data_IF_447542625698
#
_entry.id   IF_447542625698
#
_cell.length_a   1.000
_cell.length_b   1.000
_cell.length_c   1.000
_cell.angle_alpha   90.00
_cell.angle_beta   90.00
_cell.angle_gamma   90.00
#
_symmetry.space_group_name_H-M   'P 1'
#
loop_
_entity.id
_entity.type
_entity.pdbx_description
1 polymer ?
#
# COMPACT_ATOMS: atom_id res chain seq x y z
N UNK A 1 -54.35 -2.96 13.45
CA UNK A 1 -55.17 -4.00 12.35
C UNK A 1 -55.88 -3.21 11.43
N UNK A 2 -55.16 -3.75 10.12
CA UNK A 2 -56.51 -3.62 8.59
C UNK A 2 -55.89 -4.14 7.77
N UNK A 3 -56.55 -5.34 7.25
CA UNK A 3 -55.90 -6.36 6.90
C UNK A 3 -57.16 -6.05 5.28
N UNK A 4 -56.45 -5.96 3.93
CA UNK A 4 -56.90 -6.02 2.62
C UNK A 4 -56.34 -6.71 1.93
N UNK A 5 -57.00 -8.08 1.38
CA UNK A 5 -57.00 -9.86 0.68
C UNK A 5 -57.01 -9.03 -0.51
N UNK A 6 -56.59 -10.44 -1.70
CA UNK A 6 -56.86 -10.76 -2.66
C UNK A 6 -56.88 -10.16 -4.08
N UNK A 7 -56.57 -10.88 -4.82
CA UNK A 7 -56.33 -12.21 -5.93
C UNK A 7 -55.96 -11.85 -7.23
N UNK A 8 -55.20 -13.02 -7.30
CA UNK A 8 -55.08 -13.90 -8.74
C UNK A 8 -55.12 -13.44 -10.39
N UNK A 9 -54.40 -13.70 -11.23
CA UNK A 9 -54.20 -15.46 -11.81
C UNK A 9 -53.73 -15.29 -13.12
N UNK A 10 -52.92 -16.70 -12.93
CA UNK A 10 -52.48 -17.11 -14.41
C UNK A 10 -51.68 -17.06 -15.30
N UNK A 11 -51.11 -17.90 -16.26
CA UNK A 11 -50.88 -19.40 -16.20
C UNK A 11 -49.72 -19.87 -17.65
N UNK A 12 -48.77 -20.63 -17.27
CA UNK A 12 -48.90 -21.97 -17.78
C UNK A 12 -48.58 -22.03 -19.66
N UNK A 13 -47.21 -22.58 -19.90
CA UNK A 13 -47.29 -23.44 -21.05
C UNK A 13 -46.09 -23.72 -21.43
N UNK A 14 -45.62 -25.38 -21.14
CA UNK A 14 -44.27 -25.91 -21.64
C UNK A 14 -44.49 -26.47 -22.90
N UNK A 15 -43.25 -26.65 -23.74
CA UNK A 15 -43.37 -27.76 -24.49
C UNK A 15 -41.77 -28.10 -24.79
N UNK A 16 -41.05 -29.79 -24.48
CA UNK A 16 -40.25 -30.43 -24.68
C UNK A 16 -40.24 -31.09 -25.90
N UNK A 17 -39.96 -31.29 -27.12
CA UNK A 17 -39.61 -32.85 -27.77
C UNK A 17 -38.34 -33.03 -28.52
N UNK A 18 -38.10 -34.71 -28.53
CA UNK A 18 -37.14 -34.94 -28.52
C UNK A 18 -36.54 -36.21 -29.68
N UNK A 19 -35.41 -36.50 -30.04
CA UNK A 19 -35.01 -37.91 -31.01
C UNK A 19 -35.98 -37.78 -32.65
N UNK A 20 -35.39 -38.98 -33.13
CA UNK A 20 -34.18 -39.99 -33.28
C UNK A 20 -33.21 -39.65 -34.04
N UNK A 21 -32.02 -40.31 -33.79
CA UNK A 21 -30.87 -41.19 -34.34
C UNK A 21 -31.18 -41.55 -36.28
N UNK A 22 -30.38 -42.23 -37.15
CA UNK A 22 -29.92 -43.64 -37.19
C UNK A 22 -28.49 -43.93 -37.18
N UNK A 23 -28.18 -45.12 -37.83
CA UNK A 23 -27.39 -45.87 -37.95
C UNK A 23 -26.23 -46.18 -38.67
N UNK A 24 -24.93 -46.50 -38.43
CA UNK A 24 -23.72 -47.59 -38.97
C UNK A 24 -23.76 -48.39 -40.31
N UNK A 25 -22.69 -48.30 -40.76
CA UNK A 25 -22.29 -49.30 -41.86
C UNK A 25 -20.94 -49.27 -42.18
N UNK A 26 -20.26 -50.40 -42.32
CA UNK A 26 -18.75 -50.51 -42.54
C UNK A 26 -18.24 -50.76 -43.96
N UNK A 27 -17.13 -50.72 -43.84
CA UNK A 27 -16.19 -52.09 -44.81
C UNK A 27 -14.87 -51.32 -44.82
N UNK A 28 -14.21 -52.33 -44.30
CA UNK A 28 -12.60 -52.55 -44.73
C UNK A 28 -12.35 -52.89 -46.43
N UNK A 29 -11.14 -52.43 -47.07
CA UNK A 29 -11.05 -52.93 -48.04
C UNK A 29 -9.07 -52.52 -48.13
N UNK A 30 -8.38 -53.49 -48.19
CA UNK A 30 -6.79 -53.58 -48.00
C UNK A 30 -6.13 -53.59 -49.67
N UNK A 31 -4.56 -53.23 -49.95
CA UNK A 31 -3.77 -53.41 -50.94
C UNK A 31 -3.88 -52.86 -52.16
N UNK A 32 -2.53 -52.59 -52.89
CA UNK A 32 -1.50 -52.71 -53.15
C UNK A 32 -0.66 -51.79 -53.75
N UNK A 33 0.51 -52.02 -53.87
CA UNK A 33 1.59 -51.12 -54.17
C UNK A 33 1.93 -51.29 -55.75
N UNK A 34 2.17 -50.42 -56.35
CA UNK A 34 2.78 -50.15 -57.36
C UNK A 34 3.75 -49.01 -57.32
N UNK A 35 5.05 -49.32 -58.43
CA UNK A 35 6.49 -48.58 -58.37
C UNK A 35 6.13 -47.80 -59.70
N UNK A 36 7.34 -46.76 -59.54
CA UNK A 36 8.12 -46.42 -61.05
C UNK A 36 7.81 -44.79 -61.28
N UNK A 37 9.09 -44.08 -61.67
CA UNK A 37 9.59 -43.21 -62.52
C UNK A 37 9.10 -42.19 -62.19
N UNK A 38 9.92 -40.98 -62.15
CA UNK A 38 10.53 -40.15 -62.31
C UNK A 38 10.00 -39.26 -63.94
N UNK A 39 9.44 -37.99 -63.57
CA UNK A 39 9.84 -36.82 -64.80
C UNK A 39 10.01 -35.86 -64.11
N UNK A 40 10.74 -34.66 -64.76
CA UNK A 40 11.46 -33.78 -64.38
C UNK A 40 11.06 -32.86 -64.98
N UNK A 41 10.30 -31.88 -64.27
CA UNK A 41 9.35 -30.41 -64.46
C UNK A 41 9.98 -29.56 -64.11
N UNK A 42 11.15 -29.12 -64.92
CA UNK A 42 11.22 -27.24 -65.54
C UNK A 42 10.51 -26.52 -64.63
N UNK A 43 11.14 -25.73 -64.43
CA UNK A 43 10.80 -24.25 -63.00
C UNK A 43 10.10 -23.26 -64.31
N UNK A 44 9.09 -22.46 -63.90
CA UNK A 44 9.44 -21.16 -63.32
C UNK A 44 8.45 -20.32 -62.42
N UNK A 45 9.12 -19.98 -61.53
CA UNK A 45 8.65 -17.77 -61.22
C UNK A 45 7.91 -17.98 -60.10
N UNK A 46 7.62 -18.38 -59.24
CA UNK A 46 6.80 -18.21 -58.08
C UNK A 46 6.95 -17.25 -56.83
N UNK A 47 6.28 -15.75 -56.48
CA UNK A 47 6.83 -15.17 -55.97
C UNK A 47 7.35 -15.56 -54.50
N UNK A 48 8.13 -15.20 -53.98
CA UNK A 48 8.63 -14.65 -52.62
C UNK A 48 7.35 -13.93 -51.75
N UNK A 49 6.56 -14.54 -51.20
CA UNK A 49 6.17 -14.10 -50.06
C UNK A 49 7.08 -14.20 -49.07
N UNK A 50 7.76 -13.36 -48.76
CA UNK A 50 8.72 -13.64 -47.00
C UNK A 50 7.83 -13.80 -45.87
N UNK A 51 7.13 -14.99 -45.64
CA UNK A 51 6.57 -14.96 -44.26
C UNK A 51 7.71 -15.31 -43.22
N UNK A 52 8.30 -14.75 -43.13
CA UNK A 52 9.28 -14.39 -41.65
C UNK A 52 8.60 -14.88 -40.59
N UNK A 53 8.72 -16.50 -40.37
CA UNK A 53 8.96 -17.27 -39.28
C UNK A 53 9.81 -16.51 -38.15
N UNK A 54 8.92 -15.54 -37.38
CA UNK A 54 9.01 -15.19 -36.18
C UNK A 54 9.56 -16.60 -35.24
N UNK A 55 9.95 -17.15 -35.41
CA UNK A 55 10.24 -18.37 -33.83
C UNK A 55 10.66 -17.49 -33.10
N UNK A 56 9.50 -18.02 -31.76
CA UNK A 56 10.19 -17.06 -30.15
C UNK A 56 10.63 -17.77 -29.84
N UNK A 57 12.15 -16.94 -29.92
CA UNK A 57 13.39 -17.82 -28.72
C UNK A 57 12.59 -17.08 -27.60
N UNK A 58 12.49 -17.60 -27.18
CA UNK A 58 11.89 -17.43 -25.62
C UNK A 58 13.38 -17.81 -24.88
N UNK A 59 14.02 -16.87 -23.99
CA UNK A 59 15.09 -17.15 -22.77
C UNK A 59 14.16 -17.56 -22.01
N UNK A 60 14.05 -18.44 -21.81
CA UNK A 60 13.88 -18.95 -20.04
C UNK A 60 15.03 -18.94 -19.09
N UNK A 61 14.89 -17.19 -18.65
CA UNK A 61 15.63 -16.81 -18.06
C UNK A 61 14.75 -17.36 -16.54
N UNK A 62 15.59 -18.89 -16.07
CA UNK A 62 15.43 -19.06 -14.32
C UNK A 62 15.83 -17.38 -13.94
N UNK A 63 14.60 -16.89 -13.86
CA UNK A 63 14.91 -16.23 -12.74
C UNK A 63 15.50 -16.70 -11.33
N UNK A 64 16.18 -17.07 -11.01
CA UNK A 64 16.74 -16.62 -9.29
C UNK A 64 16.61 -15.45 -8.69
N UNK A 65 15.33 -15.75 -7.73
CA UNK A 65 15.33 -14.52 -6.97
C UNK A 65 16.26 -14.77 -5.57
N UNK A 66 17.41 -14.17 -6.23
CA UNK A 66 17.93 -13.37 -5.02
C UNK A 66 16.97 -12.45 -4.01
N UNK A 67 17.07 -13.13 -2.27
CA UNK A 67 16.01 -13.00 -1.50
C UNK A 67 16.91 -11.16 -0.98
N UNK A 68 17.15 -10.45 -1.66
CA UNK A 68 17.03 -9.43 -1.46
C UNK A 68 15.88 -8.38 -1.24
N UNK A 69 15.82 -8.34 -0.02
CA UNK A 69 14.71 -8.45 1.30
C UNK A 69 14.27 -6.92 0.85
N UNK A 70 13.85 -6.97 -0.46
CA UNK A 70 13.03 -5.47 -0.69
C UNK A 70 11.55 -5.38 0.17
N UNK A 71 11.98 -4.49 0.77
CA UNK A 71 10.77 -3.73 1.88
C UNK A 71 9.87 -2.75 0.92
N UNK A 72 8.68 -3.85 0.20
CA UNK A 72 7.92 -2.93 -0.59
C UNK A 72 6.95 -3.02 -0.02
N UNK A 73 6.38 -1.84 0.51
CA UNK A 73 4.95 -1.62 0.96
C UNK A 73 4.23 -2.16 0.25
N UNK A 74 2.99 -2.78 0.93
CA UNK A 74 1.63 -3.38 0.10
C UNK A 74 0.14 -2.55 0.73
N UNK A 75 -0.21 -1.60 0.18
CA UNK A 75 -1.29 -0.84 0.82
C UNK A 75 -2.59 -1.61 0.76
N UNK A 76 -3.18 -2.17 2.17
CA UNK A 76 -4.78 -2.50 2.30
C UNK A 76 -5.44 -1.62 0.68
N UNK A 77 -6.09 -2.73 0.00
CA UNK A 77 -7.33 -2.67 -0.46
C UNK A 77 -8.86 -1.80 0.07
N UNK A 78 -8.66 -0.60 0.52
CA UNK A 78 -9.91 0.05 1.26
C UNK A 78 -9.98 1.15 0.52
N UNK A 79 -11.32 1.29 -0.13
CA UNK A 79 -11.84 2.92 -0.58
C UNK A 79 -11.20 4.09 0.17
N UNK A 80 -10.52 4.81 -0.49
CA UNK A 80 -9.81 6.05 -0.02
C UNK A 80 -11.24 6.95 0.72
N UNK A 81 -10.82 7.41 1.30
CA UNK A 81 -11.59 8.54 2.43
C UNK A 81 -11.32 9.90 1.16
N UNK A 82 -12.15 10.54 1.21
CA UNK A 82 -12.00 11.92 0.19
C UNK A 82 -11.06 12.82 1.17
N UNK A 83 -9.75 12.86 0.28
CA UNK A 83 -8.82 14.16 0.89
C UNK A 83 -9.62 15.56 0.77
N UNK A 84 -9.88 15.77 1.85
CA UNK A 84 -10.33 17.39 2.10
C UNK A 84 -8.92 18.19 2.62
N UNK A 85 -8.51 19.06 1.26
CA UNK A 85 -8.13 19.89 1.96
C UNK A 85 -8.28 21.37 2.33
N UNK A 86 -7.52 21.26 3.84
CA UNK A 86 -8.57 22.25 4.55
C UNK A 86 -7.71 23.39 4.03
N UNK A 87 -8.73 24.13 3.79
CA UNK A 87 -8.43 25.58 3.56
C UNK A 87 -8.10 26.89 4.49
N UNK A 88 -6.69 27.29 5.04
CA UNK A 88 -6.45 27.75 6.16
C UNK A 88 -5.10 28.61 6.23
N UNK A 89 -4.75 29.77 5.62
CA UNK A 89 -3.87 30.08 6.15
C UNK A 89 -4.65 31.60 6.47
N UNK A 90 -4.63 32.20 7.15
CA UNK A 90 -4.63 34.07 7.47
C UNK A 90 -3.18 33.48 8.39
N UNK A 91 -2.39 34.93 8.15
CA UNK A 91 -1.23 35.40 9.07
C UNK A 91 0.25 34.88 8.66
N UNK A 92 0.54 35.21 9.46
CA UNK A 92 2.45 35.57 9.04
C UNK A 92 3.27 33.65 9.41
N UNK A 93 2.85 32.80 8.75
CA UNK A 93 2.97 31.78 9.66
C UNK A 93 4.86 31.42 9.92
N UNK A 94 4.84 30.84 11.03
CA UNK A 94 6.43 30.59 11.63
C UNK A 94 6.67 29.07 10.66
N UNK A 95 6.50 29.16 9.77
CA UNK A 95 7.07 28.20 8.32
C UNK A 95 6.97 29.12 7.02
N UNK A 96 7.81 28.58 6.27
CA UNK A 96 8.56 29.36 4.91
C UNK A 96 7.87 28.57 4.15
N UNK A 97 6.37 29.37 3.92
CA UNK A 97 5.91 28.49 2.45
C UNK A 97 6.79 27.89 1.52
N UNK A 98 6.73 26.95 1.05
CA UNK A 98 7.46 26.04 -0.15
C UNK A 98 6.58 24.95 -0.42
N UNK A 99 6.51 24.40 -1.35
CA UNK A 99 6.29 23.01 -1.90
C UNK A 99 7.13 22.02 -1.07
N UNK A 100 8.52 22.14 -0.84
CA UNK A 100 9.42 21.30 -0.39
C UNK A 100 9.35 21.59 1.80
N UNK A 101 9.01 22.39 1.99
CA UNK A 101 8.63 22.63 3.47
C UNK A 101 6.91 22.88 4.25
N UNK A 102 6.80 21.53 4.29
CA UNK A 102 5.52 21.54 4.73
C UNK A 102 5.52 20.22 5.91
N UNK A 103 4.75 20.72 6.97
CA UNK A 103 4.84 20.08 8.59
C UNK A 103 3.97 18.76 7.74
N UNK A 104 4.15 17.48 7.84
CA UNK A 104 3.53 16.18 7.22
C UNK A 104 3.18 15.27 7.82
N UNK A 105 2.87 14.25 8.30
CA UNK A 105 2.40 13.25 8.64
C UNK A 105 3.05 12.01 7.62
N UNK A 106 3.79 11.45 8.14
CA UNK A 106 4.55 10.23 7.41
C UNK A 106 3.64 8.42 7.27
N UNK A 107 2.56 8.86 6.48
CA UNK A 107 1.24 8.24 5.94
C UNK A 107 1.22 7.86 4.72
N UNK A 108 0.93 6.33 4.26
CA UNK A 108 0.75 5.82 2.55
C UNK A 108 -0.19 6.89 2.08
N UNK A 109 -0.05 6.49 0.56
CA UNK A 109 -1.11 7.30 -0.26
C UNK A 109 -2.70 6.60 -0.08
N UNK A 110 -3.31 7.76 0.29
CA UNK A 110 -4.69 7.13 1.05
C UNK A 110 -4.89 7.48 2.48
N UNK A 111 -3.83 8.50 3.11
CA UNK A 111 -3.76 9.15 3.94
C UNK A 111 -3.98 8.14 5.37
N UNK A 112 -4.77 6.67 5.62
CA UNK A 112 -4.86 5.67 6.38
C UNK A 112 -3.94 4.97 6.46
N UNK A 113 -3.43 4.49 7.44
CA UNK A 113 -2.46 3.31 8.46
C UNK A 113 -3.01 2.15 8.82
N UNK A 114 -2.51 1.33 8.90
CA UNK A 114 -2.97 0.31 9.75
C UNK A 114 -1.85 -0.35 11.05
N UNK A 115 -2.05 -0.35 12.33
CA UNK A 115 -0.92 -0.69 12.96
C UNK A 115 -1.74 -2.26 13.27
N UNK A 116 -1.12 -3.45 14.00
CA UNK A 116 -1.21 -4.44 15.11
C UNK A 116 -0.61 -3.96 16.48
N UNK A 117 -0.17 -2.70 16.95
CA UNK A 117 0.20 -2.52 18.30
C UNK A 117 -0.45 -2.01 18.90
N UNK A 118 -0.47 -1.93 19.88
CA UNK A 118 -1.28 -1.09 20.79
C UNK A 118 -0.85 0.13 20.99
N UNK A 119 -0.11 0.21 21.17
CA UNK A 119 1.12 1.85 21.09
C UNK A 119 1.58 1.93 20.23
N UNK A 120 1.62 2.37 18.91
CA UNK A 120 1.91 2.55 17.64
C UNK A 120 3.10 3.85 17.81
N UNK A 121 4.28 3.89 16.88
CA UNK A 121 4.92 4.96 17.41
C UNK A 121 4.80 5.60 15.93
N UNK A 122 4.22 7.40 15.76
CA UNK A 122 3.99 7.79 14.84
C UNK A 122 5.45 8.90 14.24
N UNK A 123 5.17 9.10 12.81
CA UNK A 123 6.18 9.74 12.20
C UNK A 123 5.71 10.84 11.29
N UNK A 124 6.82 12.08 11.69
CA UNK A 124 5.89 13.22 10.88
C UNK A 124 7.12 14.17 10.45
N UNK A 125 7.41 14.41 8.94
CA UNK A 125 8.56 15.64 8.62
C UNK A 125 8.07 17.03 9.51
N UNK A 126 9.03 17.60 9.99
CA UNK A 126 9.11 18.66 10.83
C UNK A 126 9.76 19.78 10.13
N UNK A 127 9.46 20.70 9.25
CA UNK A 127 10.45 21.12 8.44
C UNK A 127 10.88 22.60 9.24
N UNK A 128 11.81 22.92 8.68
CA UNK A 128 12.56 24.89 9.01
C UNK A 128 11.11 25.35 9.87
N UNK A 129 11.27 25.73 11.01
CA UNK A 129 10.17 26.60 11.40
C UNK A 129 11.06 27.34 12.63
N UNK A 130 10.52 28.64 13.01
CA UNK A 130 10.31 29.61 13.87
C UNK A 130 9.53 29.30 15.09
N UNK A 131 8.88 28.32 15.29
CA UNK A 131 8.09 28.01 16.29
C UNK A 131 8.42 27.83 16.72
N UNK A 132 7.80 27.67 18.61
CA UNK A 132 8.36 27.67 19.66
C UNK A 132 8.34 26.42 20.06
N UNK A 133 7.42 25.59 20.02
CA UNK A 133 7.12 24.32 20.06
C UNK A 133 6.45 23.25 19.05
N UNK A 134 6.19 22.08 19.11
CA UNK A 134 5.59 20.56 18.62
C UNK A 134 4.62 20.19 19.04
N UNK A 135 3.82 20.24 18.88
CA UNK A 135 2.47 18.96 19.26
C UNK A 135 2.21 18.23 18.41
N UNK A 136 2.01 17.09 19.32
CA UNK A 136 1.32 16.12 18.93
C UNK A 136 -0.28 15.81 18.96
N UNK A 137 -1.37 15.67 18.28
CA UNK A 137 -2.70 15.38 19.06
C UNK A 137 -3.31 14.03 18.62
N UNK A 138 -3.78 13.36 18.87
CA UNK A 138 -4.79 12.35 18.67
C UNK A 138 -6.01 12.33 19.30
N UNK A 139 -6.73 11.74 18.23
CA UNK A 139 -8.61 12.29 18.54
C UNK A 139 -8.99 10.59 18.03
N UNK A 140 -10.62 10.36 18.45
CA UNK A 140 -11.11 9.29 18.02
C UNK A 140 -11.73 9.50 16.84
N UNK A 141 -12.62 8.78 16.26
CA UNK A 141 -13.93 9.02 15.31
C UNK A 141 -14.48 9.71 15.56
N UNK A 142 -15.21 10.73 17.03
CA UNK A 142 -16.21 11.02 17.83
C UNK A 142 -15.44 12.36 17.81
N UNK A 143 -14.41 12.87 17.26
CA UNK A 143 -13.32 14.14 17.63
C UNK A 143 -12.93 14.18 18.79
N UNK A 144 -13.04 13.31 19.93
CA UNK A 144 -12.84 13.17 21.05
C UNK A 144 -11.01 13.38 21.71
N UNK A 145 -10.90 14.55 22.35
CA UNK A 145 -8.80 13.87 22.43
C UNK A 145 -8.66 12.89 23.10
N UNK A 146 -7.96 11.85 22.90
CA UNK A 146 -7.20 10.86 23.38
C UNK A 146 -5.73 10.80 23.73
N UNK A 147 -5.16 11.51 22.98
CA UNK A 147 -3.66 12.24 23.27
C UNK A 147 -3.15 13.19 22.94
N UNK A 148 -2.46 13.79 23.92
CA UNK A 148 -1.75 15.50 23.25
C UNK A 148 -0.49 15.49 24.33
N UNK A 149 0.23 15.82 22.90
CA UNK A 149 1.42 15.95 24.03
C UNK A 149 2.32 17.23 23.33
N UNK A 150 3.17 17.79 24.18
CA UNK A 150 4.03 18.79 23.62
C UNK A 150 5.52 18.01 23.49
N UNK A 151 6.21 19.07 22.26
CA UNK A 151 7.71 18.17 22.13
C UNK A 151 8.43 19.68 21.74
N UNK A 152 9.90 19.51 22.16
CA UNK A 152 10.65 20.67 21.84
C UNK A 152 10.96 19.89 20.29
N UNK A 153 11.20 21.29 19.30
CA UNK A 153 11.65 20.99 17.61
C UNK A 153 12.77 20.78 17.85
N UNK A 154 13.06 19.79 16.17
CA UNK A 154 14.18 19.92 16.10
C UNK A 154 15.38 21.17 15.88
N UNK A 155 16.06 20.77 16.16
CA UNK A 155 17.50 22.25 15.02
C UNK A 155 17.75 22.53 13.88
N UNK A 156 17.26 21.06 13.73
CA UNK A 156 17.30 21.35 11.67
C UNK A 156 15.93 20.23 11.29
N UNK A 157 15.43 20.97 10.11
CA UNK A 157 14.47 19.98 9.76
C UNK A 157 14.79 18.21 9.43
N UNK A 158 13.53 17.72 9.92
CA UNK A 158 13.62 15.92 9.63
C UNK A 158 12.61 15.63 10.10
N UNK A 159 12.70 14.01 10.33
CA UNK A 159 11.80 13.06 10.59
C UNK A 159 12.18 12.93 11.94
N UNK A 160 10.75 13.07 12.81
CA UNK A 160 10.43 12.70 14.35
C UNK A 160 9.64 11.31 13.77
N UNK A 161 9.93 10.70 15.36
CA UNK A 161 8.91 9.87 15.79
C UNK A 161 8.32 10.32 17.46
N UNK A 162 6.92 10.09 17.33
CA UNK A 162 6.36 10.10 18.44
C UNK A 162 5.88 8.67 19.36
N UNK A 163 6.31 8.11 20.36
CA UNK A 163 5.59 6.87 20.92
C UNK A 163 4.75 7.13 21.65
N UNK A 164 3.48 6.62 21.11
CA UNK A 164 2.31 6.57 22.52
C UNK A 164 2.31 6.11 23.64
N UNK A 165 2.28 6.40 24.48
CA UNK A 165 2.57 6.05 26.05
C UNK A 165 1.55 4.74 26.39
N UNK A 166 2.15 3.79 27.37
CA UNK A 166 1.63 2.54 27.32
C UNK A 166 0.33 2.83 28.35
N UNK A 167 -0.21 4.17 29.06
CA UNK A 167 -1.26 4.35 29.43
C UNK A 167 -2.19 4.50 28.60
N UNK A 168 -2.10 4.99 27.31
CA UNK A 168 -3.02 5.29 25.86
C UNK A 168 -2.93 4.04 25.25
N UNK A 169 -4.16 3.14 24.59
CA UNK A 169 -3.95 1.76 24.12
C UNK A 169 -5.24 2.33 22.98
N UNK A 170 -4.76 1.90 21.52
CA UNK A 170 -5.74 1.92 20.42
C UNK A 170 -6.79 0.53 20.52
N UNK A 171 -7.91 0.57 20.49
CA UNK A 171 -8.61 -0.51 20.47
C UNK A 171 -8.52 -1.00 19.05
N UNK A 172 -8.97 -2.67 19.08
CA UNK A 172 -8.92 -3.06 17.84
C UNK A 172 -10.30 -2.24 17.01
N UNK A 173 -10.07 -2.41 15.75
CA UNK A 173 -11.26 -2.21 14.37
C UNK A 173 -12.10 -0.74 14.93
N UNK A 174 -10.63 -0.01 16.03
CA UNK A 174 -11.53 1.70 15.63
C UNK A 174 -10.45 2.27 15.00
N UNK A 175 -10.75 3.13 14.10
CA UNK A 175 -9.82 4.29 13.74
C UNK A 175 -10.10 5.60 14.63
N UNK A 176 -8.79 6.11 14.64
CA UNK A 176 -8.57 7.42 15.36
C UNK A 176 -7.54 8.29 14.37
N UNK A 177 -7.63 9.70 14.59
CA UNK A 177 -7.01 10.60 13.89
C UNK A 177 -6.10 11.16 14.19
N UNK A 178 -4.87 11.49 13.86
CA UNK A 178 -3.48 12.46 14.54
C UNK A 178 -2.85 12.96 13.38
N UNK A 179 -2.57 14.44 14.30
CA UNK A 179 -2.28 15.43 13.35
C UNK A 179 -0.75 15.83 14.01
N UNK A 180 0.17 16.57 13.39
CA UNK A 180 1.00 17.69 14.47
C UNK A 180 0.72 19.16 14.38
N UNK A 181 1.22 19.77 15.23
CA UNK A 181 0.67 21.28 15.33
C UNK A 181 2.56 21.78 15.74
N UNK A 182 2.76 23.10 15.01
CA UNK A 182 3.84 23.85 15.56
C UNK A 182 3.08 25.13 15.81
N UNK A 183 3.71 25.50 16.96
CA UNK A 183 2.65 26.90 17.74
C UNK A 183 3.96 28.01 17.31
N UNK A 184 3.38 28.70 16.70
CA UNK A 184 4.18 29.49 15.92
C UNK A 184 4.06 31.11 17.44
N UNK A 185 2.87 30.99 18.32
CA UNK A 185 2.84 32.14 19.22
C UNK A 185 1.97 31.36 20.14
N UNK A 186 2.75 30.93 21.56
CA UNK A 186 2.25 30.00 22.40
C UNK A 186 0.53 31.46 22.95
N UNK A 187 0.70 32.60 22.81
CA UNK A 187 0.29 33.71 23.41
C UNK A 187 -1.21 33.87 22.34
N UNK A 188 -0.81 33.60 21.34
CA UNK A 188 -1.56 33.72 19.80
C UNK A 188 -1.53 32.51 18.62
N UNK A 189 -2.67 31.74 19.61
CA UNK A 189 -2.50 30.23 18.39
C UNK A 189 -3.56 30.14 17.29
N UNK A 190 -3.92 31.85 16.76
CA UNK A 190 -4.33 31.83 15.55
C UNK A 190 -3.65 31.60 14.20
N UNK A 191 -2.25 31.34 14.42
CA UNK A 191 -1.25 31.41 13.22
C UNK A 191 -0.46 30.24 13.57
N UNK A 192 -0.76 28.95 14.41
CA UNK A 192 -0.90 27.78 14.37
C UNK A 192 -0.46 27.25 13.05
N UNK A 193 0.53 26.58 13.00
CA UNK A 193 0.88 25.42 11.56
C UNK A 193 0.07 24.10 11.79
N UNK A 194 -0.62 23.86 11.28
CA UNK A 194 -1.84 22.29 11.49
C UNK A 194 -1.00 21.37 10.11
N UNK A 195 -0.71 20.45 10.39
CA UNK A 195 -0.64 19.10 9.51
C UNK A 195 -1.91 18.89 8.73
N UNK A 196 -1.65 18.26 7.30
CA UNK A 196 -2.94 17.49 7.28
C UNK A 196 -3.40 16.58 8.00
N UNK A 197 -4.67 16.04 8.69
CA UNK A 197 -4.74 15.05 9.49
C UNK A 197 -4.59 13.88 8.81
N UNK A 198 -3.90 12.84 9.46
CA UNK A 198 -3.98 10.78 9.19
C UNK A 198 -4.90 10.10 9.85
N UNK A 199 -4.90 9.20 9.49
CA UNK A 199 -5.63 8.00 10.07
C UNK A 199 -4.68 7.02 10.67
N UNK A 200 -5.27 6.38 11.88
CA UNK A 200 -4.99 5.06 11.89
C UNK A 200 -6.18 4.19 12.71
N UNK A 201 -5.65 3.16 12.43
CA UNK A 201 -6.36 1.86 12.38
C UNK A 201 -5.50 0.63 13.18
N UNK A 202 -5.73 1.13 14.36
CA UNK A 202 -5.49 -0.91 15.17
C UNK A 202 -6.31 -2.01 14.37
N UNK A 203 -5.60 -2.89 14.18
CA UNK A 203 -6.49 -4.29 13.15
C UNK A 203 -6.08 -5.67 14.21
N UNK A 204 -7.08 -6.23 14.37
CA UNK A 204 -6.63 -7.85 15.06
C UNK A 204 -5.65 -8.27 13.97
N UNK A 205 -4.56 -8.79 14.82
CA UNK A 205 -3.58 -9.77 13.56
C UNK A 205 -4.35 -11.30 13.70
N UNK A 206 -4.11 -11.62 12.30
CA UNK A 206 -3.91 -12.84 12.09
C UNK A 206 -3.08 -13.71 12.48
N UNK A 207 -3.55 -15.03 12.72
CA UNK A 207 -2.98 -16.08 13.34
C UNK A 207 -1.58 -16.36 11.98
N UNK A 208 -2.19 -15.92 11.07
CA UNK A 208 -0.27 -16.19 10.02
C UNK A 208 0.52 -15.23 9.84
N UNK A 209 0.07 -13.94 10.60
CA UNK A 209 0.87 -12.66 10.75
C UNK A 209 2.07 -13.18 12.45
N UNK A 210 1.08 -13.57 13.34
CA UNK A 210 1.50 -13.62 14.40
C UNK A 210 2.51 -14.37 14.09
N UNK A 211 2.12 -15.96 13.30
CA UNK A 211 3.59 -16.75 13.35
C UNK A 211 4.79 -16.41 12.50
N UNK A 212 4.31 -14.96 11.29
CA UNK A 212 5.20 -14.68 10.86
C UNK A 212 6.00 -13.78 11.41
N UNK A 213 5.41 -12.83 12.49
CA UNK A 213 5.99 -11.81 13.19
C UNK A 213 7.40 -12.75 14.42
N UNK A 214 6.51 -13.68 15.05
CA UNK A 214 7.03 -14.52 15.97
C UNK A 214 8.39 -14.84 15.24
N UNK A 215 8.74 -15.94 13.82
CA UNK A 215 9.73 -16.34 13.30
C UNK A 215 10.57 -15.03 13.03
N UNK A 216 10.04 -13.65 12.74
CA UNK A 216 10.86 -13.02 12.46
C UNK A 216 12.10 -12.56 12.86
N UNK A 217 13.54 -12.18 12.04
CA UNK A 217 14.63 -11.55 13.09
C UNK A 217 14.40 -10.07 12.73
N UNK A 218 15.16 -9.45 13.63
CA UNK A 218 14.93 -7.91 13.33
C UNK A 218 14.72 -7.32 12.45
N UNK A 219 16.07 -7.96 11.61
CA UNK A 219 16.16 -7.47 9.95
C UNK A 219 15.19 -7.58 9.31
N UNK A 220 14.32 -8.98 9.09
CA UNK A 220 13.32 -9.43 8.67
C UNK A 220 11.89 -8.63 8.47
N UNK A 221 11.94 -8.47 10.21
CA UNK A 221 10.36 -7.95 10.60
C UNK A 221 9.66 -7.06 10.15
N UNK A 222 10.46 -5.75 9.54
CA UNK A 222 9.54 -4.74 8.96
C UNK A 222 9.21 -5.15 7.81
N UNK A 223 9.83 -5.69 6.95
CA UNK A 223 9.18 -6.41 5.61
C UNK A 223 7.88 -7.06 5.90
N UNK A 224 7.83 -7.94 6.55
CA UNK A 224 7.00 -9.43 7.22
C UNK A 224 5.58 -7.90 7.33
N UNK A 225 5.71 -7.21 8.36
CA UNK A 225 4.93 -5.76 8.52
C UNK A 225 4.70 -5.23 7.27
N UNK A 226 5.34 -4.56 6.01
CA UNK A 226 4.82 -4.02 4.58
C UNK A 226 4.09 -4.86 4.50
N UNK A 227 4.61 -5.95 3.38
CA UNK A 227 3.85 -7.18 3.01
C UNK A 227 2.44 -7.13 3.28
N UNK A 228 2.42 -7.53 4.71
CA UNK A 228 1.32 -7.06 5.52
C UNK A 228 -0.10 -5.82 5.65
N UNK A 229 0.95 -4.73 4.74
CA UNK A 229 -0.17 -3.37 5.02
C UNK A 229 -0.19 -3.19 6.13
N UNK A 230 0.71 -3.40 7.32
CA UNK A 230 0.87 -2.74 8.58
C UNK A 230 1.88 -1.48 8.45
N UNK A 231 1.84 -0.28 8.34
CA UNK A 231 2.49 0.50 8.00
C UNK A 231 3.40 0.92 9.47
N UNK A 232 2.49 1.02 10.86
CA UNK A 232 2.89 2.01 11.64
C UNK A 232 4.04 1.15 11.96
N UNK A 233 3.87 -0.39 12.10
CA UNK A 233 4.92 -1.48 13.00
C UNK A 233 5.80 -1.52 11.62
N UNK A 234 5.99 -1.34 10.28
CA UNK A 234 6.65 -1.42 9.19
C UNK A 234 7.70 -0.35 9.51
N UNK A 235 6.85 1.08 9.48
CA UNK A 235 8.28 2.13 9.85
C UNK A 235 8.88 2.01 11.27
N UNK A 236 8.62 1.96 12.42
CA UNK A 236 8.89 2.00 13.60
C UNK A 236 10.21 0.59 13.78
N UNK A 237 9.53 -0.29 13.39
CA UNK A 237 10.80 -1.72 12.84
C UNK A 237 11.76 -1.55 12.34
N UNK A 238 11.76 -0.66 11.01
CA UNK A 238 12.55 -0.16 10.59
C UNK A 238 13.51 0.82 11.08
N UNK A 239 13.29 1.76 11.74
CA UNK A 239 14.17 3.03 11.84
C UNK A 239 14.49 2.36 13.37
N UNK A 240 13.97 1.39 14.23
CA UNK A 240 15.07 0.91 14.61
C UNK A 240 16.24 0.35 14.21
N UNK A 241 16.61 -0.54 12.93
CA UNK A 241 17.32 -0.52 12.35
C UNK A 241 18.21 0.12 12.02
N UNK A 242 18.30 1.52 12.05
CA UNK A 242 19.31 2.76 11.79
C UNK A 242 20.78 2.36 12.78
N UNK A 243 20.85 2.15 14.30
CA UNK A 243 22.34 2.04 14.79
C UNK A 243 22.81 1.00 14.02
N UNK A 244 22.18 -0.33 13.39
CA UNK A 244 23.04 -1.52 13.28
C UNK A 244 23.18 -2.16 11.95
N UNK A 245 22.93 -1.30 10.53
CA UNK A 245 22.93 -1.63 9.48
C UNK A 245 24.21 -0.13 9.04
N UNK A 246 24.66 -0.76 8.30
CA UNK A 246 25.59 0.09 6.71
C UNK A 246 24.62 0.67 6.36
N UNK A 247 25.17 2.04 5.95
CA UNK A 247 24.69 3.04 5.48
C UNK A 247 24.04 2.83 3.92
N UNK A 248 24.50 1.97 2.91
CA UNK A 248 23.67 1.43 2.08
C UNK A 248 22.89 0.56 1.72
N UNK A 249 22.94 -0.50 3.09
CA UNK A 249 21.82 -1.36 3.23
C UNK A 249 20.19 -0.38 3.76
N UNK A 250 21.05 0.65 4.26
CA UNK A 250 19.75 1.55 5.14
C UNK A 250 19.09 2.41 4.18
N UNK A 251 19.89 2.90 3.19
CA UNK A 251 19.54 4.02 2.22
C UNK A 251 18.44 2.56 1.06
N UNK A 252 18.80 1.98 0.70
CA UNK A 252 17.91 1.26 -0.38
C UNK A 252 16.60 0.62 0.16
N UNK A 253 16.61 0.28 1.39
CA UNK A 253 15.63 -0.26 1.77
C UNK A 253 14.25 0.76 2.19
N UNK A 254 15.00 1.63 3.19
CA UNK A 254 14.75 3.08 3.35
C UNK A 254 13.66 3.41 2.28
N UNK A 255 14.45 3.91 1.23
CA UNK A 255 13.85 4.59 -0.27
C UNK A 255 12.52 3.63 -1.00
N UNK A 256 12.92 2.35 -0.97
CA UNK A 256 11.89 1.33 -1.67
C UNK A 256 10.45 1.56 -0.35
N UNK A 257 10.92 1.33 0.88
CA UNK A 257 9.98 1.63 2.09
C UNK A 257 8.73 2.75 1.63
N UNK A 258 9.62 4.07 1.53
CA UNK A 258 9.05 5.30 1.65
C UNK A 258 8.50 5.19 -0.21
N UNK A 259 9.03 4.88 -1.17
CA UNK A 259 8.88 5.44 -2.62
C UNK A 259 7.23 4.74 -2.63
N UNK A 260 7.08 3.12 -2.34
CA UNK A 260 6.01 2.13 -2.19
C UNK A 260 4.78 2.64 -1.84
N UNK A 261 5.67 3.36 -0.59
CA UNK A 261 4.32 4.38 -0.29
C UNK A 261 3.69 5.71 -0.15
N UNK A 262 4.47 6.13 -1.42
CA UNK A 262 4.38 7.56 -2.21
C UNK A 262 5.13 9.12 -1.34
N UNK A 263 5.87 8.13 -0.60
CA UNK A 263 6.18 9.21 0.44
C UNK A 263 8.17 9.50 -0.26
N UNK A 264 8.44 9.37 -1.51
CA UNK A 264 9.52 9.30 -2.09
C UNK A 264 10.56 11.09 -1.94
N UNK A 265 9.74 12.01 -1.42
CA UNK A 265 9.87 13.67 -1.45
C UNK A 265 10.52 13.17 0.16
N UNK A 266 10.49 12.42 0.98
CA UNK A 266 11.49 12.30 2.21
C UNK A 266 12.58 11.37 2.47
N UNK A 267 12.62 10.58 1.31
CA UNK A 267 13.98 9.40 1.20
C UNK A 267 14.96 9.93 2.12
N UNK A 268 15.73 11.47 1.23
CA UNK A 268 16.42 12.16 1.92
C UNK A 268 16.52 12.97 2.84
N UNK A 269 15.60 12.87 4.01
CA UNK A 269 15.40 13.75 5.10
C UNK A 269 15.70 12.87 6.30
N UNK A 270 16.45 13.52 7.18
CA UNK A 270 17.45 12.36 8.52
C UNK A 270 15.91 12.79 9.33
N UNK A 271 16.49 11.33 9.69
CA UNK A 271 15.57 10.79 11.24
C UNK A 271 16.40 11.37 12.34
N UNK A 272 15.46 12.26 12.95
CA UNK A 272 16.42 12.97 13.95
C UNK A 272 15.66 12.23 15.52
N UNK A 273 15.16 11.60 15.63
CA UNK A 273 14.57 10.46 16.56
C UNK A 273 13.30 10.73 17.37
N UNK A 274 13.21 10.12 18.42
CA UNK A 274 12.20 9.78 19.53
C UNK A 274 12.04 11.51 19.67
N UNK A 275 10.85 12.00 20.28
CA UNK A 275 10.41 13.43 20.79
C UNK A 275 9.34 13.27 22.00
#
# INVERSE_FOLDING_TARGET
>A
MYKVRSTTRGGTSRRQVGFPRPSLKYALSIASMTAVSLELFIAPGWSISGRTQFEPNSPDSKINPSWEIAQVFRPPNRGTPATTEGAGTRGSSCIALSERNKLQPLIPTGNIGLTVSEHPTFFGYIPKSNATQGQFVLIDQNNQLVYRTSFALPSQPGIVSINLPATVTLEIGKQYQWLFVLVCDPEDRSDSVISTPAWIERIEQSETLAEQIKNATPETLPAVYAEAGIWFDALASRVKLLPSQTQTEWQQNWELLLTTAGLQGFVQEPIIGNR
#
